data_IF_427881079556
#
_entry.id   IF_427881079556
#
_cell.length_a   1.000
_cell.length_b   1.000
_cell.length_c   1.000
_cell.angle_alpha   90.00
_cell.angle_beta   90.00
_cell.angle_gamma   90.00
#
_symmetry.space_group_name_H-M   'P 1'
#
loop_
_entity.id
_entity.type
_entity.pdbx_description
1 polymer ?
#
# COMPACT_ATOMS: atom_id res chain seq x y z
N UNK A 1 17.51 -16.15 3.53
CA UNK A 1 16.16 -16.32 2.42
C UNK A 1 14.50 -15.55 2.33
N UNK A 2 14.48 -15.28 4.15
CA UNK A 2 13.32 -14.32 3.77
C UNK A 2 14.19 -12.26 4.18
N UNK A 3 15.21 -12.33 4.12
CA UNK A 3 15.76 -10.80 3.96
C UNK A 3 15.97 -10.97 2.68
N UNK A 4 16.37 -11.86 1.84
CA UNK A 4 16.91 -11.67 0.55
C UNK A 4 15.19 -11.82 -0.38
N UNK A 5 14.55 -12.18 0.13
CA UNK A 5 13.11 -11.53 -0.63
C UNK A 5 12.51 -10.69 -0.45
N UNK A 6 12.60 -9.90 1.07
CA UNK A 6 12.33 -8.99 1.18
C UNK A 6 12.91 -7.54 0.42
N UNK A 7 14.32 -7.63 0.31
CA UNK A 7 15.04 -6.96 -0.61
C UNK A 7 14.58 -7.00 -1.68
N UNK A 8 14.63 -8.49 -2.47
CA UNK A 8 13.90 -8.38 -3.91
C UNK A 8 12.38 -7.98 -3.64
N UNK A 9 11.54 -8.07 -3.16
CA UNK A 9 10.13 -7.46 -3.19
C UNK A 9 10.36 -5.39 -2.86
N UNK A 10 11.22 -4.82 -1.69
CA UNK A 10 11.83 -3.53 -1.74
C UNK A 10 12.34 -2.86 -3.09
N UNK A 11 13.16 -3.69 -4.02
CA UNK A 11 13.53 -3.06 -4.58
C UNK A 11 12.73 -3.09 -6.22
N UNK A 12 12.01 -3.79 -6.61
CA UNK A 12 10.90 -4.11 -7.00
C UNK A 12 9.63 -2.67 -6.67
N UNK A 13 9.35 -2.83 -5.51
CA UNK A 13 8.82 -1.51 -5.41
C UNK A 13 9.33 -0.15 -5.22
N UNK A 14 10.73 0.10 -5.42
CA UNK A 14 11.40 1.23 -6.17
C UNK A 14 10.99 1.37 -7.48
N UNK A 15 11.65 0.30 -7.89
CA UNK A 15 11.61 0.74 -9.40
C UNK A 15 10.29 1.10 -9.89
N UNK A 16 8.65 1.01 -9.41
CA UNK A 16 7.41 1.22 -9.48
C UNK A 16 7.02 2.31 -9.09
N UNK A 17 7.68 2.53 -8.31
CA UNK A 17 7.59 4.50 -7.83
C UNK A 17 8.22 5.05 -8.34
N UNK A 18 9.59 5.00 -9.01
CA UNK A 18 10.37 5.71 -9.85
C UNK A 18 9.22 6.14 -10.98
N UNK A 19 8.87 4.44 -11.41
CA UNK A 19 8.26 4.82 -12.61
C UNK A 19 6.80 6.00 -12.54
N UNK A 20 6.27 5.78 -11.57
CA UNK A 20 4.97 6.41 -10.96
C UNK A 20 5.16 7.56 -10.35
N UNK A 21 6.44 8.15 -10.31
CA UNK A 21 6.91 9.57 -9.60
C UNK A 21 6.92 9.64 -8.00
N UNK A 22 6.51 8.62 -7.48
CA UNK A 22 6.53 8.64 -5.97
C UNK A 22 8.07 9.81 -5.29
N UNK A 23 7.72 10.36 -4.85
CA UNK A 23 8.84 10.21 -3.86
C UNK A 23 9.23 9.34 -2.96
N UNK A 24 10.20 9.15 -2.69
CA UNK A 24 10.92 8.21 -1.61
C UNK A 24 12.52 8.70 -1.36
N UNK A 25 12.64 7.89 0.01
CA UNK A 25 13.79 7.85 0.32
C UNK A 25 14.85 6.58 0.25
N UNK A 26 16.37 6.95 -0.28
CA UNK A 26 16.89 5.58 -0.65
C UNK A 26 17.59 5.19 0.52
N UNK A 27 16.41 4.31 1.54
CA UNK A 27 17.21 3.66 3.05
C UNK A 27 16.83 5.26 3.89
N UNK A 28 16.47 4.51 5.06
CA UNK A 28 16.42 5.67 6.31
C UNK A 28 18.16 5.60 7.06
N UNK A 29 18.75 6.68 7.56
CA UNK A 29 20.04 6.74 8.36
C UNK A 29 20.03 5.59 9.41
N UNK A 30 20.77 4.67 9.55
CA UNK A 30 21.18 3.29 10.09
C UNK A 30 21.01 4.45 11.08
N UNK A 31 21.75 5.32 11.61
CA UNK A 31 21.91 6.17 13.22
C UNK A 31 20.26 6.59 13.76
N UNK A 32 19.05 6.78 12.98
CA UNK A 32 18.01 6.76 13.03
C UNK A 32 17.58 5.43 13.40
N UNK A 33 17.57 4.40 12.50
CA UNK A 33 17.26 3.32 12.88
C UNK A 33 17.68 2.41 13.97
N UNK A 34 18.59 2.74 14.76
CA UNK A 34 19.30 2.63 16.05
C UNK A 34 18.79 3.18 16.65
N UNK A 35 18.23 4.42 16.88
CA UNK A 35 17.92 5.34 17.68
C UNK A 35 16.42 5.01 18.47
N UNK A 36 15.29 4.27 17.46
CA UNK A 36 13.96 4.16 16.91
C UNK A 36 13.83 2.94 18.47
N UNK A 37 13.64 3.53 19.73
CA UNK A 37 13.93 2.80 21.09
C UNK A 37 12.47 2.16 20.96
N UNK A 38 12.12 1.38 22.51
CA UNK A 38 10.99 0.85 22.84
C UNK A 38 9.29 1.07 22.33
N UNK A 39 8.56 0.58 21.86
CA UNK A 39 8.93 -0.95 21.75
C UNK A 39 9.96 -0.69 20.34
N UNK A 40 11.03 -1.85 20.25
CA UNK A 40 11.91 -1.41 19.16
C UNK A 40 11.47 -2.26 17.95
N UNK A 41 11.90 -1.37 16.75
CA UNK A 41 11.86 -1.66 15.42
C UNK A 41 11.50 -3.10 14.97
N UNK A 42 10.34 -3.11 14.32
CA UNK A 42 10.05 -4.75 14.17
C UNK A 42 11.24 -5.07 12.95
N UNK A 43 11.65 -6.43 13.16
CA UNK A 43 12.66 -7.18 12.50
C UNK A 43 12.87 -6.71 10.78
N UNK A 44 11.60 -7.14 10.22
CA UNK A 44 10.94 -7.15 8.54
C UNK A 44 10.82 -5.37 8.18
N UNK A 45 10.37 -4.63 9.00
CA UNK A 45 10.22 -2.68 9.16
C UNK A 45 11.12 -2.49 8.53
N UNK A 46 12.47 -2.79 9.53
CA UNK A 46 13.98 -2.32 10.20
C UNK A 46 14.41 -2.23 8.34
N UNK A 47 14.34 -3.89 7.92
CA UNK A 47 14.60 -4.18 6.97
C UNK A 47 14.36 -3.54 5.68
N UNK A 48 13.04 -3.04 5.84
CA UNK A 48 12.60 -2.54 4.59
C UNK A 48 13.07 -1.19 5.05
N UNK A 49 12.92 -0.60 5.91
CA UNK A 49 13.52 1.17 6.29
C UNK A 49 14.75 1.62 5.46
N UNK A 50 15.58 0.59 5.97
CA UNK A 50 17.25 0.38 5.47
C UNK A 50 16.97 0.23 3.91
N UNK A 51 15.89 -0.24 3.12
CA UNK A 51 16.55 -0.11 1.56
C UNK A 51 15.62 1.34 1.12
N UNK A 52 14.14 1.57 1.75
CA UNK A 52 13.33 2.47 1.11
C UNK A 52 12.43 3.14 2.23
N UNK A 53 12.86 3.95 2.29
CA UNK A 53 12.19 5.31 3.41
C UNK A 53 11.22 5.86 2.60
N UNK A 54 9.87 5.30 3.25
CA UNK A 54 8.68 6.07 2.32
C UNK A 54 8.60 7.57 2.33
N UNK A 55 9.54 8.21 3.13
CA UNK A 55 9.36 9.38 3.60
C UNK A 55 8.24 10.75 3.66
N UNK A 56 7.78 11.36 3.06
CA UNK A 56 6.10 12.01 3.35
C UNK A 56 5.15 11.46 2.43
N UNK A 57 5.18 10.86 1.59
CA UNK A 57 4.84 9.95 -0.06
C UNK A 57 3.38 9.02 0.90
N UNK A 58 2.71 10.06 -0.16
CA UNK A 58 1.13 9.03 -0.04
C UNK A 58 1.14 8.15 -1.29
N UNK A 59 1.50 7.14 -1.17
CA UNK A 59 0.70 6.32 -2.35
C UNK A 59 -0.49 5.99 -2.51
N UNK A 60 -0.98 6.77 -3.89
CA UNK A 60 -2.08 6.68 -4.44
C UNK A 60 -2.17 5.19 -5.44
N UNK A 61 -3.33 4.30 -4.97
CA UNK A 61 -3.18 3.02 -5.85
C UNK A 61 -4.53 2.44 -6.54
N UNK A 62 -4.62 3.14 -7.99
CA UNK A 62 -5.94 3.63 -8.93
C UNK A 62 -7.05 4.04 -8.81
N UNK A 63 -6.65 5.55 -7.31
CA UNK A 63 -7.83 5.85 -7.23
C UNK A 63 -8.84 5.14 -6.20
N UNK A 64 -8.33 3.75 -5.71
CA UNK A 64 -9.40 2.77 -4.70
C UNK A 64 -8.44 3.22 -3.46
N UNK A 65 -7.17 2.98 -3.33
CA UNK A 65 -6.50 2.97 -2.06
C UNK A 65 -5.49 3.73 -2.34
N UNK A 66 -5.34 4.76 -0.63
CA UNK A 66 -3.99 5.70 -0.25
C UNK A 66 -3.39 4.95 0.80
N UNK A 67 -2.42 4.49 0.53
CA UNK A 67 -1.36 3.72 1.66
C UNK A 67 -0.25 5.41 2.16
N UNK A 68 0.01 5.35 3.40
CA UNK A 68 0.55 6.56 4.09
C UNK A 68 1.63 5.74 4.65
N UNK A 69 2.81 5.45 4.84
CA UNK A 69 3.90 4.72 5.61
C UNK A 69 4.72 5.92 5.73
N UNK A 70 5.04 5.88 7.63
CA UNK A 70 5.51 6.71 8.24
C UNK A 70 7.04 6.15 7.88
N UNK A 71 7.76 7.76 7.92
CA UNK A 71 9.24 7.51 7.62
C UNK A 71 10.16 7.05 9.05
N UNK A 72 11.63 6.92 8.56
CA UNK A 72 11.78 6.81 9.96
C UNK A 72 12.38 7.61 10.85
N UNK A 73 12.25 9.13 10.35
CA UNK A 73 11.78 10.06 11.12
C UNK A 73 10.90 10.96 12.16
N UNK A 74 9.87 10.36 11.40
CA UNK A 74 8.19 10.38 12.17
C UNK A 74 7.77 9.03 12.95
N UNK A 75 8.54 7.52 12.99
CA UNK A 75 8.24 6.95 13.57
C UNK A 75 8.07 6.94 14.99
N UNK A 76 8.95 7.45 15.88
CA UNK A 76 9.22 7.90 17.31
C UNK A 76 7.73 8.65 17.99
N UNK A 77 7.42 9.46 17.26
CA UNK A 77 6.34 10.67 17.83
C UNK A 77 4.90 9.72 17.49
N UNK A 78 4.78 8.43 16.90
CA UNK A 78 3.89 7.67 16.88
C UNK A 78 3.76 6.42 17.37
N UNK A 79 4.72 5.87 18.62
CA UNK A 79 4.72 4.74 18.89
C UNK A 79 4.02 4.92 20.81
N UNK A 80 4.51 6.37 21.00
CA UNK A 80 4.05 6.92 22.29
C UNK A 80 2.91 5.40 23.23
N UNK A 81 1.93 5.93 22.16
CA UNK A 81 0.56 4.90 22.75
C UNK A 81 -0.03 3.41 22.08
N UNK A 82 0.96 2.96 21.14
CA UNK A 82 1.17 1.91 20.21
C UNK A 82 1.82 0.97 21.25
N UNK A 83 2.66 1.54 22.04
CA UNK A 83 3.68 0.43 23.25
C UNK A 83 3.30 -0.03 23.86
N UNK A 84 2.02 0.51 24.23
CA UNK A 84 1.49 0.04 25.95
C UNK A 84 0.82 -1.73 25.00
N UNK A 85 -0.19 -1.42 23.91
CA UNK A 85 -0.86 -2.41 23.36
C UNK A 85 -0.16 -3.50 22.66
N UNK A 86 1.47 -2.92 22.43
CA UNK A 86 1.93 -4.32 21.86
C UNK A 86 1.93 -4.33 20.39
N UNK A 87 1.71 -3.44 19.77
CA UNK A 87 1.45 -2.83 18.20
C UNK A 87 2.59 -1.81 17.96
N UNK A 88 2.96 -1.88 16.95
CA UNK A 88 3.75 -1.16 16.39
C UNK A 88 3.25 -0.41 14.77
N UNK A 89 3.42 1.66 15.47
CA UNK A 89 2.58 1.96 14.18
C UNK A 89 3.39 2.11 12.78
N UNK A 90 2.63 1.82 11.53
CA UNK A 90 3.72 1.99 10.61
C UNK A 90 3.05 3.23 9.58
N UNK A 91 2.10 3.76 9.33
CA UNK A 91 0.99 4.58 8.48
C UNK A 91 -0.44 4.37 9.01
N UNK A 92 -1.10 4.82 7.54
CA UNK A 92 -2.68 4.80 7.07
C UNK A 92 -2.83 4.10 5.98
N UNK A 93 -3.96 3.62 6.10
CA UNK A 93 -4.67 2.86 4.80
C UNK A 93 -6.01 3.70 5.18
N UNK A 94 -5.97 4.37 3.75
CA UNK A 94 -7.38 5.10 3.45
C UNK A 94 -7.46 6.22 4.82
N UNK A 95 -6.82 6.27 5.32
CA UNK A 95 -6.64 7.06 6.61
C UNK A 95 -7.03 6.31 8.32
N UNK A 96 -7.37 5.19 8.22
CA UNK A 96 -7.38 4.36 8.92
C UNK A 96 -5.80 3.78 9.51
N UNK A 97 -5.08 3.57 10.58
CA UNK A 97 -4.05 3.44 10.92
C UNK A 97 -3.57 2.30 10.48
N UNK A 98 -2.68 1.82 10.28
CA UNK A 98 -1.64 0.58 10.09
C UNK A 98 -0.86 0.19 11.32
N UNK A 99 -1.21 -0.83 11.58
CA UNK A 99 0.13 -1.47 12.77
C UNK A 99 0.50 -2.62 11.76
N UNK A 100 1.56 -2.96 12.75
CA UNK A 100 2.54 -4.37 12.80
C UNK A 100 2.17 -5.20 14.23
N UNK A 101 1.80 -6.00 14.26
CA UNK A 101 1.63 -6.57 15.69
C UNK A 101 2.65 -7.93 15.68
N UNK A 102 3.35 -7.49 16.88
CA UNK A 102 4.45 -8.58 16.70
C UNK A 102 5.99 -7.68 16.56
N UNK A 103 7.26 -8.15 17.45
CA UNK A 103 8.19 -8.22 16.89
C UNK A 103 9.25 -8.94 16.58
N UNK A 104 9.26 -10.03 16.50
CA UNK A 104 9.99 -11.62 15.59
C UNK A 104 9.24 -12.10 14.49
N UNK A 105 9.84 -12.01 13.43
CA UNK A 105 10.12 -12.87 12.35
C UNK A 105 8.64 -12.01 11.26
N UNK A 106 7.46 -13.26 10.40
CA UNK A 106 6.91 -12.34 9.80
C UNK A 106 5.83 -11.89 10.56
N UNK A 107 5.46 -10.62 10.83
CA UNK A 107 4.84 -9.70 11.64
C UNK A 107 3.36 -9.50 10.71
N UNK A 108 1.93 -9.89 10.94
CA UNK A 108 0.88 -9.54 9.80
C UNK A 108 0.52 -7.63 10.42
N UNK A 109 0.51 -7.33 9.69
CA UNK A 109 -0.41 -5.79 9.38
C UNK A 109 -1.76 -6.01 9.42
N UNK A 110 -2.20 -4.99 10.06
CA UNK A 110 -3.53 -4.74 10.78
C UNK A 110 -3.95 -3.13 10.21
N UNK A 111 -5.13 -3.08 9.86
CA UNK A 111 -5.56 -1.60 10.30
C UNK A 111 -6.48 -1.35 11.25
N UNK A 112 -6.28 -0.42 11.95
CA UNK A 112 -7.13 -0.23 12.96
C UNK A 112 -9.05 0.76 12.43
N UNK A 113 -9.88 -0.02 12.56
CA UNK A 113 -11.27 0.65 12.58
C UNK A 113 -12.64 0.49 13.77
N UNK A 114 -13.03 1.43 13.69
CA UNK A 114 -13.81 1.33 15.00
C UNK A 114 -14.43 0.20 15.31
N UNK A 115 -14.56 -0.58 15.13
CA UNK A 115 -15.21 -2.02 15.31
C UNK A 115 -13.98 -3.62 15.31
N UNK A 116 -12.66 -3.17 15.38
CA UNK A 116 -12.02 -3.71 15.45
C UNK A 116 -10.33 -3.32 14.80
N UNK A 117 -9.84 -4.79 14.58
CA UNK A 117 -8.50 -5.14 13.89
C UNK A 117 -8.83 -5.73 12.33
N UNK A 118 -8.51 -5.14 11.16
CA UNK A 118 -8.75 -5.91 9.94
C UNK A 118 -7.83 -6.55 9.21
N UNK A 119 -7.28 -7.40 9.30
CA UNK A 119 -5.98 -8.12 8.65
C UNK A 119 -5.59 -7.59 7.39
N UNK A 120 -4.42 -6.55 7.00
CA UNK A 120 -4.01 -6.37 5.85
C UNK A 120 -3.27 -7.03 5.11
N UNK A 121 -2.59 -7.85 5.69
CA UNK A 121 -1.13 -8.77 5.51
C UNK A 121 -1.03 -10.06 6.09
N UNK A 122 -0.52 -10.93 6.21
CA UNK A 122 0.15 -11.75 7.05
C UNK A 122 1.38 -11.56 7.29
N UNK A 123 1.86 -10.84 6.17
CA UNK A 123 3.28 -10.78 6.56
C UNK A 123 3.82 -9.13 5.76
N UNK A 124 4.69 -8.46 6.43
CA UNK A 124 5.23 -7.15 5.73
C UNK A 124 5.72 -7.98 3.77
N UNK A 125 5.93 -8.84 3.99
CA UNK A 125 6.38 -9.19 2.43
C UNK A 125 4.89 -9.14 1.50
N UNK A 126 4.01 -9.68 2.06
CA UNK A 126 3.05 -9.72 1.05
C UNK A 126 1.78 -8.43 1.28
N UNK A 127 2.16 -7.88 2.32
CA UNK A 127 1.44 -6.33 2.19
C UNK A 127 2.80 -5.52 0.75
N UNK A 128 3.92 -5.68 1.00
CA UNK A 128 4.96 -4.90 -0.42
C UNK A 128 4.35 -5.62 -1.68
N UNK A 129 4.08 -7.14 -1.78
CA UNK A 129 3.68 -7.44 -2.74
C UNK A 129 1.78 -7.16 -3.17
N UNK A 130 1.07 -6.79 -2.15
CA UNK A 130 -0.29 -6.71 -2.40
C UNK A 130 0.03 -5.17 -3.20
N UNK A 131 0.49 -3.63 -2.54
CA UNK A 131 0.99 -3.07 -2.77
C UNK A 131 1.44 -2.74 -4.29
N UNK A 132 2.23 -3.68 -4.47
CA UNK A 132 3.17 -3.77 -5.95
C UNK A 132 1.93 -3.85 -7.04
N UNK A 133 1.62 -5.30 -6.74
CA UNK A 133 0.24 -5.35 -7.73
C UNK A 133 -0.62 -4.68 -7.71
N UNK A 134 -1.26 -3.62 -7.02
CA UNK A 134 -2.18 -2.61 -6.97
C UNK A 134 -1.60 -1.40 -7.38
N UNK A 135 0.06 -1.15 -8.08
CA UNK A 135 0.35 0.17 -8.52
C UNK A 135 0.90 -0.48 -9.76
N UNK A 136 0.83 -1.76 -10.43
CA UNK A 136 0.69 -2.20 -11.47
C UNK A 136 -0.33 -2.27 -12.27
N UNK A 137 -1.83 -2.98 -11.69
CA UNK A 137 -3.02 -3.48 -12.24
C UNK A 137 -3.68 -2.22 -12.02
N UNK A 138 -3.99 -1.61 -10.71
CA UNK A 138 -4.83 -0.44 -10.61
C UNK A 138 -4.75 0.99 -10.89
N UNK A 139 -2.75 0.70 -11.19
CA UNK A 139 -2.33 1.89 -12.20
C UNK A 139 -2.46 2.27 -13.67
N UNK A 140 -3.43 0.99 -14.34
CA UNK A 140 -4.22 0.96 -15.43
C UNK A 140 -5.12 2.10 -15.41
N UNK A 141 -5.91 2.18 -14.04
CA UNK A 141 -7.55 2.76 -14.28
C UNK A 141 -7.18 4.62 -14.09
N UNK A 142 -5.85 4.90 -13.99
CA UNK A 142 -5.54 5.95 -13.84
C UNK A 142 -5.47 6.69 -15.54
N UNK A 143 -5.45 5.56 -16.32
CA UNK A 143 -4.85 5.90 -17.85
C UNK A 143 -6.64 6.09 -18.11
N UNK A 144 -7.58 5.51 -17.93
CA UNK A 144 -8.78 5.56 -18.18
C UNK A 144 -9.80 6.69 -17.42
N UNK A 145 -9.32 6.75 -16.71
CA UNK A 145 -9.66 8.51 -15.95
C UNK A 145 -9.11 9.95 -17.08
N UNK A 146 -8.28 9.81 -17.44
CA UNK A 146 -7.42 10.58 -18.39
C UNK A 146 -7.97 10.68 -19.42
N UNK A 147 -8.37 9.43 -20.08
CA UNK A 147 -9.16 9.41 -21.59
C UNK A 147 -10.21 9.91 -21.73
N UNK A 148 -10.98 10.43 -20.71
CA UNK A 148 -12.85 10.41 -20.90
C UNK A 148 -12.69 12.33 -20.96
N UNK A 149 -11.54 12.93 -20.66
CA UNK A 149 -11.91 14.21 -20.42
C UNK A 149 -10.81 14.97 -21.69
N UNK A 150 -11.15 14.46 -22.86
CA UNK A 150 -10.64 14.58 -24.01
C UNK A 150 -11.51 14.91 -25.39
N UNK A 151 -12.51 14.75 -24.76
CA UNK A 151 -13.73 14.77 -25.97
C UNK A 151 -14.74 15.90 -25.88
N UNK A 152 -13.67 17.23 -26.10
CA UNK A 152 -14.62 18.38 -26.62
C UNK A 152 -15.07 18.57 -27.72
N UNK A 153 -16.45 18.52 -27.51
CA UNK A 153 -17.30 19.54 -28.24
C UNK A 153 -17.24 19.02 -29.78
N UNK A 154 -17.54 17.95 -30.32
CA UNK A 154 -18.04 18.43 -32.15
C UNK A 154 -19.34 18.19 -32.20
N UNK A 155 -21.08 18.03 -31.75
CA UNK A 155 -21.89 17.63 -31.69
C UNK A 155 -22.38 16.77 -32.49
N UNK A 156 -22.84 15.60 -32.20
CA UNK A 156 -23.92 14.86 -32.81
C UNK A 156 -24.63 14.45 -31.26
N UNK A 157 -26.56 14.74 -31.92
CA UNK A 157 -27.39 14.60 -31.39
C UNK A 157 -27.76 12.70 -32.10
N UNK A 158 -28.09 11.98 -30.76
CA UNK A 158 -27.88 10.64 -30.67
C UNK A 158 -26.77 9.68 -30.40
N UNK A 159 -26.49 9.51 -29.47
CA UNK A 159 -26.01 8.22 -29.05
C UNK A 159 -25.87 7.99 -27.67
N UNK A 160 -27.04 8.32 -26.49
CA UNK A 160 -27.43 7.97 -25.29
C UNK A 160 -27.16 6.36 -24.80
N UNK A 161 -26.55 5.78 -23.85
CA UNK A 161 -26.40 4.09 -23.20
C UNK A 161 -25.68 3.17 -23.50
N UNK A 162 -24.87 2.80 -24.63
CA UNK A 162 -23.96 1.72 -25.01
C UNK A 162 -22.80 2.55 -24.69
N UNK A 163 -21.71 3.19 -24.32
CA UNK A 163 -20.62 3.38 -24.40
C UNK A 163 -20.40 2.95 -22.62
N UNK A 164 -21.04 4.28 -21.59
CA UNK A 164 -20.98 3.93 -20.56
C UNK A 164 -20.81 2.71 -19.66
N UNK A 165 -22.03 1.74 -20.45
CA UNK A 165 -21.75 0.07 -19.68
C UNK A 165 -20.21 -0.38 -20.04
N UNK A 166 -20.29 0.28 -21.13
CA UNK A 166 -18.47 -0.73 -21.89
C UNK A 166 -17.19 -0.72 -20.85
N UNK A 167 -17.19 0.91 -20.25
CA UNK A 167 -16.22 1.79 -19.27
C UNK A 167 -16.23 1.05 -18.46
N UNK A 168 -17.34 0.91 -17.74
CA UNK A 168 -17.90 0.42 -16.43
C UNK A 168 -17.22 -0.95 -16.45
N UNK A 169 -18.14 -1.91 -17.42
CA UNK A 169 -16.65 -3.48 -17.38
C UNK A 169 -15.74 -4.11 -17.09
N UNK A 170 -14.95 -2.83 -18.07
CA UNK A 170 -13.36 -2.56 -18.50
C UNK A 170 -13.12 -2.66 -16.70
N UNK A 171 -13.39 -1.38 -15.84
CA UNK A 171 -12.87 -0.67 -14.37
C UNK A 171 -13.26 -2.25 -13.59
N UNK A 172 -14.89 -2.65 -13.59
CA UNK A 172 -14.68 -3.77 -12.58
C UNK A 172 -13.88 -4.69 -12.77
N UNK A 173 -14.08 -5.76 -14.39
CA UNK A 173 -13.11 -6.51 -14.64
C UNK A 173 -11.13 -6.35 -14.16
N UNK A 174 -10.75 -5.12 -14.47
CA UNK A 174 -9.62 -4.93 -13.55
C UNK A 174 -9.54 -4.90 -12.08
N UNK A 175 -10.39 -4.41 -11.40
CA UNK A 175 -10.47 -4.92 -10.17
C UNK A 175 -11.19 -6.02 -9.47
N UNK A 176 -11.70 -6.90 -10.58
CA UNK A 176 -11.41 -8.39 -10.11
C UNK A 176 -10.25 -8.81 -10.24
N UNK A 177 -9.63 -8.63 -11.42
CA UNK A 177 -8.63 -9.29 -11.59
C UNK A 177 -7.31 -9.01 -10.52
N UNK A 178 -7.50 -8.02 -10.44
CA UNK A 178 -6.92 -7.33 -8.94
C UNK A 178 -7.17 -8.03 -7.23
N UNK A 179 -8.47 -8.56 -7.29
CA UNK A 179 -8.75 -8.98 -6.08
C UNK A 179 -8.21 -10.50 -6.31
N UNK A 180 -8.49 -11.06 -7.11
CA UNK A 180 -8.46 -12.46 -7.36
C UNK A 180 -6.61 -12.77 -7.12
N UNK A 181 -6.03 -12.01 -7.55
CA UNK A 181 -4.71 -11.93 -7.67
C UNK A 181 -4.16 -11.62 -5.88
N UNK A 182 -4.77 -11.31 -5.54
CA UNK A 182 -4.74 -10.92 -4.09
C UNK A 182 -4.87 -12.09 -3.53
N UNK A 183 -5.61 -13.01 -3.54
CA UNK A 183 -6.11 -14.15 -2.65
C UNK A 183 -5.51 -14.90 -3.01
N UNK A 184 -4.58 -14.67 -4.08
CA UNK A 184 -3.32 -15.77 -4.45
C UNK A 184 -2.18 -15.40 -3.38
N UNK A 185 -2.00 -13.81 -3.32
CA UNK A 185 -1.18 -13.71 -2.58
C UNK A 185 -1.10 -13.92 -1.01
N UNK A 186 -2.30 -13.40 -0.49
CA UNK A 186 -2.56 -13.60 0.70
C UNK A 186 -4.18 -13.85 1.34
N UNK A 187 -4.30 -15.01 0.79
CA UNK A 187 -5.98 -15.68 1.20
C UNK A 187 -6.72 -15.18 2.42
N UNK A 188 -5.71 -14.92 3.56
CA UNK A 188 -6.58 -14.93 4.52
C UNK A 188 -6.89 -13.25 5.22
N UNK A 189 -6.25 -12.41 4.15
CA UNK A 189 -6.00 -10.82 4.50
C UNK A 189 -6.47 -10.27 3.21
N UNK A 190 -6.73 -10.84 1.86
CA UNK A 190 -7.37 -10.08 0.30
C UNK A 190 -8.76 -9.26 0.82
N UNK A 191 -9.29 -9.98 1.72
CA UNK A 191 -10.91 -9.15 1.71
C UNK A 191 -10.49 -7.78 2.03
N UNK A 192 -9.65 -7.14 3.00
CA UNK A 192 -9.20 -6.24 3.35
C UNK A 192 -8.97 -5.11 2.40
N UNK A 193 -8.92 -5.64 1.25
CA UNK A 193 -8.42 -4.84 0.26
C UNK A 193 -9.67 -4.71 -0.99
N UNK A 194 -11.28 -5.00 -0.91
CA UNK A 194 -12.19 -5.46 -1.16
C UNK A 194 -12.56 -3.80 -1.23
N UNK A 195 -13.20 -2.81 -2.32
CA UNK A 195 -13.46 -1.47 -2.34
C UNK A 195 -15.26 -1.65 -1.20
N UNK A 196 -15.58 -0.25 -0.58
CA UNK A 196 -16.19 -0.41 0.06
C UNK A 196 -17.38 -0.16 -0.50
#
# INVERSE_FOLDING_TARGET
>A
MRTSLLQEESEELKVLLDRKGYDYRDGADPAILDALGRPGLPVAYRHFLAQLDPGDGAWRIGGQFTVVLHSADELADWQDDAAESGQFVIGTLNGETLVIKGMDGDSPIYRLTEDGMVCVASSLIQFLRIVRTGLEMLGKLEDYDEEGEDEGDEGYDDMDDYEAGAFASGREDIVNDYLEELESIDPDCAEAWAPA
#
